data_IF_350909722758
#
_entry.id   IF_350909722758
#
_cell.length_a   1.000
_cell.length_b   1.000
_cell.length_c   1.000
_cell.angle_alpha   90.00
_cell.angle_beta   90.00
_cell.angle_gamma   90.00
#
_symmetry.space_group_name_H-M   'P 1'
#
loop_
_entity.id
_entity.type
_entity.pdbx_description
1 polymer ?
#
# COMPACT_ATOMS: atom_id res chain seq x y z
N UNK A 1 3.07 27.45 22.39
CA UNK A 1 3.92 26.36 21.67
C UNK A 1 3.36 25.78 20.29
N UNK A 2 4.85 26.12 19.54
CA UNK A 2 4.36 25.14 18.06
C UNK A 2 5.44 23.88 18.10
N UNK A 3 5.11 23.51 17.72
CA UNK A 3 5.48 21.75 17.36
C UNK A 3 5.71 21.52 16.04
N UNK A 4 6.89 21.23 15.06
CA UNK A 4 7.24 20.85 13.78
C UNK A 4 7.37 19.10 13.80
N UNK A 5 7.03 18.86 13.28
CA UNK A 5 7.01 17.27 13.23
C UNK A 5 7.23 16.58 11.75
N UNK A 6 8.78 16.20 11.02
CA UNK A 6 8.58 15.39 9.85
C UNK A 6 7.22 14.87 9.09
N UNK A 7 6.76 15.14 8.00
CA UNK A 7 6.32 14.38 7.26
C UNK A 7 5.91 12.64 8.02
N UNK A 8 4.87 12.62 8.43
CA UNK A 8 4.37 11.11 8.52
C UNK A 8 4.30 10.05 7.75
N UNK A 9 3.98 8.84 8.21
CA UNK A 9 3.90 7.70 6.81
C UNK A 9 3.04 6.98 7.69
N UNK A 10 1.78 6.71 6.95
CA UNK A 10 0.51 5.05 7.71
C UNK A 10 1.25 4.21 7.12
N UNK A 11 1.25 3.61 8.01
CA UNK A 11 1.89 1.91 7.56
C UNK A 11 0.58 0.92 7.74
N UNK A 12 -0.68 1.48 7.79
CA UNK A 12 -2.02 0.48 7.98
C UNK A 12 -3.32 1.65 7.52
N UNK A 13 -3.31 1.65 6.16
CA UNK A 13 -4.24 2.31 5.46
C UNK A 13 -5.28 1.37 4.64
N UNK A 14 -6.85 1.42 4.64
CA UNK A 14 -7.63 0.80 3.76
C UNK A 14 -8.70 2.63 3.14
N UNK A 15 -8.28 2.38 1.76
CA UNK A 15 -8.55 3.08 0.33
C UNK A 15 -9.85 3.05 0.02
N UNK A 16 -10.53 1.73 0.36
CA UNK A 16 -11.75 1.26 -0.45
C UNK A 16 -11.96 1.64 -2.08
N UNK A 17 -12.98 1.56 -2.57
CA UNK A 17 -13.00 1.62 -4.25
C UNK A 17 -13.84 2.88 -4.36
N UNK A 18 -14.44 2.66 -5.73
CA UNK A 18 -15.04 3.94 -6.13
C UNK A 18 -15.05 5.44 -5.31
N UNK A 19 -16.41 5.84 -4.92
CA UNK A 19 -17.13 6.83 -4.30
C UNK A 19 -15.93 6.69 -2.85
N UNK A 20 -16.21 5.89 -2.33
CA UNK A 20 -15.40 6.21 -0.84
C UNK A 20 -13.64 6.36 -1.54
N UNK A 21 -13.38 6.07 -2.43
CA UNK A 21 -12.17 5.78 -2.90
C UNK A 21 -11.74 7.42 -3.22
N UNK A 22 -12.40 7.95 -3.75
CA UNK A 22 -12.13 9.49 -4.10
C UNK A 22 -12.63 10.59 -2.88
N UNK A 23 -13.58 10.06 -2.18
CA UNK A 23 -13.60 10.64 -0.62
C UNK A 23 -12.31 10.81 0.25
N UNK A 24 -11.93 9.94 0.51
CA UNK A 24 -10.96 9.04 1.74
C UNK A 24 -9.23 9.41 1.40
N UNK A 25 -9.17 9.67 -0.20
CA UNK A 25 -7.57 9.45 -0.64
C UNK A 25 -7.05 10.91 0.01
N UNK A 26 -8.00 12.17 -0.49
CA UNK A 26 -7.62 13.62 -0.12
C UNK A 26 -7.26 13.83 1.16
N UNK A 27 -7.86 13.10 1.76
CA UNK A 27 -7.64 13.20 3.20
C UNK A 27 -6.42 12.35 3.85
N UNK A 28 -6.08 11.20 3.44
CA UNK A 28 -4.94 10.96 3.69
C UNK A 28 -3.58 11.89 3.40
N UNK A 29 -3.83 11.75 2.01
CA UNK A 29 -3.00 12.75 1.17
C UNK A 29 -2.47 13.95 1.68
N UNK A 30 -2.97 14.58 2.97
CA UNK A 30 -2.70 16.22 3.36
C UNK A 30 -2.16 16.09 4.54
N UNK A 31 -2.16 14.52 5.43
CA UNK A 31 -1.40 14.56 6.58
C UNK A 31 -0.14 13.48 6.55
N UNK A 32 0.31 12.98 5.43
CA UNK A 32 0.78 11.60 5.02
C UNK A 32 1.88 11.85 3.72
N UNK A 33 2.79 11.36 3.76
CA UNK A 33 3.76 11.26 2.73
C UNK A 33 3.69 9.66 1.95
N UNK A 34 3.62 9.10 2.73
CA UNK A 34 3.46 7.33 1.85
C UNK A 34 2.58 6.75 2.96
N UNK A 35 2.03 5.81 2.22
CA UNK A 35 1.07 4.78 2.77
C UNK A 35 0.94 3.31 2.72
N UNK A 36 0.93 2.54 3.52
CA UNK A 36 0.82 0.99 2.91
C UNK A 36 -0.69 0.41 2.94
N UNK A 37 -0.70 0.44 1.57
CA UNK A 37 -2.91 -0.02 0.73
C UNK A 37 -2.95 -0.96 1.06
N UNK A 38 -3.80 -1.53 2.31
CA UNK A 38 -4.42 -2.88 2.52
C UNK A 38 -4.79 -3.35 1.50
N UNK A 39 -5.03 -4.70 0.96
CA UNK A 39 -5.21 -4.97 -0.43
C UNK A 39 -6.89 -5.79 -0.59
N UNK A 40 -7.75 -5.76 1.13
CA UNK A 40 -8.41 -6.10 1.31
C UNK A 40 -9.80 -5.25 0.76
N UNK A 41 -10.17 -4.87 -0.93
CA UNK A 41 -11.06 -5.29 -1.19
C UNK A 41 -12.44 -5.96 -1.83
N UNK A 42 -13.44 -5.66 -2.23
CA UNK A 42 -14.13 -7.18 -2.87
C UNK A 42 -14.55 -6.91 -4.33
N UNK A 43 -13.76 -7.60 -5.57
CA UNK A 43 -12.74 -8.70 -4.99
C UNK A 43 -11.43 -7.94 -4.33
N UNK A 44 -10.73 -9.28 -2.97
CA UNK A 44 -9.22 -8.91 -3.05
C UNK A 44 -8.19 -9.05 -4.32
N UNK A 45 -7.51 -7.81 -3.90
CA UNK A 45 -6.14 -7.27 -4.50
C UNK A 45 -4.98 -8.65 -4.53
N UNK A 46 -5.18 -9.81 -5.25
CA UNK A 46 -4.33 -10.72 -5.17
C UNK A 46 -3.07 -11.06 -6.28
N UNK A 47 -3.02 -9.89 -7.39
CA UNK A 47 -1.87 -10.29 -8.43
C UNK A 47 -1.62 -8.68 -8.54
N UNK A 48 -0.31 -9.05 -8.91
CA UNK A 48 0.65 -7.21 -9.35
C UNK A 48 -0.06 -6.57 -10.37
N UNK A 49 -0.80 -6.93 -10.86
CA UNK A 49 -1.48 -6.20 -12.27
C UNK A 49 -2.54 -5.08 -11.76
N UNK A 50 -3.30 -6.56 -10.91
CA UNK A 50 -4.80 -5.79 -9.98
C UNK A 50 -4.33 -4.32 -8.84
N UNK A 51 -3.04 -4.84 -8.37
CA UNK A 51 -2.42 -4.27 -7.81
C UNK A 51 -1.79 -2.70 -8.14
N UNK A 52 -1.62 -2.67 -9.25
CA UNK A 52 -1.08 -1.78 -10.41
C UNK A 52 -2.24 -0.96 -10.53
N UNK A 53 -3.32 -1.40 -11.22
CA UNK A 53 -4.62 -0.54 -11.79
C UNK A 53 -4.85 -0.13 -10.60
N UNK A 54 -5.20 -0.38 -9.38
CA UNK A 54 -5.46 0.25 -8.13
C UNK A 54 -4.57 1.34 -7.49
N UNK A 55 -3.57 0.98 -7.67
CA UNK A 55 -2.80 2.39 -7.89
C UNK A 55 -2.99 3.56 -8.52
N UNK A 56 -3.75 3.37 -9.97
CA UNK A 56 -3.79 4.26 -10.80
C UNK A 56 -5.10 4.72 -10.56
N UNK A 57 -6.11 4.23 -9.99
CA UNK A 57 -7.22 4.86 -9.45
C UNK A 57 -6.84 5.49 -7.96
N UNK A 58 -6.06 5.20 -7.35
CA UNK A 58 -5.40 6.16 -5.80
C UNK A 58 -4.83 7.44 -6.61
N UNK A 59 -3.87 6.90 -7.09
CA UNK A 59 -2.71 8.44 -8.18
C UNK A 59 -3.81 8.84 -8.97
N UNK A 60 -5.62 8.49 -9.67
CA UNK A 60 -6.16 9.62 -10.15
C UNK A 60 -7.26 10.26 -9.13
N UNK A 61 -7.41 9.66 -7.70
CA UNK A 61 -8.28 10.37 -6.80
C UNK A 61 -7.44 11.55 -5.99
N UNK A 62 -5.95 11.21 -6.32
CA UNK A 62 -5.45 12.66 -5.21
C UNK A 62 -5.48 13.93 -5.91
N UNK A 63 -5.66 15.10 -5.00
CA UNK A 63 -5.11 16.26 -5.17
C UNK A 63 -4.37 16.92 -6.00
N UNK A 64 -4.30 17.65 -6.98
CA UNK A 64 -3.45 18.03 -7.73
C UNK A 64 -2.09 18.43 -6.97
N UNK A 65 -1.43 18.02 -7.53
CA UNK A 65 0.59 18.07 -6.68
C UNK A 65 0.89 17.68 -5.81
N UNK A 66 0.01 16.60 -5.21
CA UNK A 66 -0.20 15.81 -3.93
C UNK A 66 1.13 15.16 -4.28
N UNK A 67 2.29 14.96 -3.24
CA UNK A 67 2.89 14.03 -3.16
C UNK A 67 2.95 12.49 -2.58
N UNK A 68 1.52 12.33 -2.19
CA UNK A 68 1.66 11.40 -1.45
C UNK A 68 1.92 9.62 -2.58
N UNK A 69 2.36 9.33 -1.84
CA UNK A 69 2.95 7.80 -2.43
C UNK A 69 2.22 6.40 -1.62
N UNK A 70 1.30 5.70 -2.25
CA UNK A 70 0.67 4.69 -2.07
C UNK A 70 1.75 3.53 -2.35
N UNK A 71 1.78 2.76 -1.23
CA UNK A 71 2.82 1.46 -1.09
C UNK A 71 2.28 0.55 -1.40
N UNK A 72 1.77 -0.14 -2.32
CA UNK A 72 0.69 -1.14 -2.50
C UNK A 72 0.92 -2.87 -2.56
N UNK A 73 -0.34 -3.60 -2.07
CA UNK A 73 0.14 -4.58 -1.26
C UNK A 73 -0.89 -6.04 -1.44
N UNK A 74 -0.38 -7.01 -2.17
CA UNK A 74 -1.00 -7.91 -2.18
C UNK A 74 -2.16 -8.99 -1.04
N UNK A 75 -3.34 -9.17 -1.67
CA UNK A 75 -3.73 -10.16 -0.77
C UNK A 75 -3.23 -12.04 -1.48
N UNK A 76 -2.57 -12.38 -0.03
CA UNK A 76 -1.96 -13.96 -0.42
C UNK A 76 -2.50 -14.99 -0.22
N UNK A 77 -2.98 -15.66 -1.32
CA UNK A 77 -3.74 -17.16 -0.99
C UNK A 77 -3.32 -18.27 -1.07
N UNK A 78 -3.60 -18.91 -0.77
CA UNK A 78 -3.14 -20.84 -1.08
C UNK A 78 -3.02 -21.31 -2.37
N UNK A 79 -3.60 -20.40 -3.49
CA UNK A 79 -3.07 -20.40 -4.98
C UNK A 79 -2.15 -19.19 -5.33
N UNK A 80 -1.70 -18.18 -4.45
CA UNK A 80 -0.50 -17.47 -5.03
C UNK A 80 0.67 -17.94 -5.35
N UNK A 81 0.53 -17.99 -6.49
CA UNK A 81 2.23 -18.22 -6.83
C UNK A 81 3.65 -18.27 -6.34
N UNK A 82 4.67 -18.50 -6.35
CA UNK A 82 5.99 -17.76 -6.45
C UNK A 82 6.09 -16.70 -7.19
N UNK A 83 6.30 -17.27 -8.60
CA UNK A 83 6.68 -16.01 -9.65
C UNK A 83 5.50 -14.73 -9.28
N UNK A 84 4.44 -15.18 -9.54
CA UNK A 84 3.15 -13.82 -8.36
C UNK A 84 4.42 -12.82 -7.22
N UNK A 85 4.75 -13.71 -6.52
CA UNK A 85 5.69 -13.57 -5.24
C UNK A 85 6.84 -12.72 -5.76
N UNK A 86 7.43 -12.62 -6.42
CA UNK A 86 8.74 -12.28 -7.18
C UNK A 86 8.49 -11.05 -8.31
N UNK A 87 7.30 -11.45 -8.99
CA UNK A 87 6.85 -10.54 -9.78
C UNK A 87 6.69 -8.85 -8.99
N UNK A 88 5.80 -9.22 -7.73
CA UNK A 88 5.43 -8.52 -7.05
C UNK A 88 6.64 -7.38 -6.44
N UNK A 89 7.53 -8.53 -5.77
CA UNK A 89 8.93 -7.84 -5.20
C UNK A 89 10.21 -7.06 -6.42
N UNK A 90 9.65 -7.07 -7.42
CA UNK A 90 10.70 -6.35 -8.62
C UNK A 90 11.24 -4.84 -8.60
N UNK A 91 12.04 -4.58 -8.07
CA UNK A 91 12.05 -3.22 -7.59
C UNK A 91 11.80 -1.63 -8.57
N UNK A 92 11.18 -2.27 -9.60
CA UNK A 92 10.25 -1.96 -10.75
C UNK A 92 9.05 -1.17 -10.04
N UNK A 93 8.88 -1.65 -8.48
CA UNK A 93 7.53 -1.70 -8.66
C UNK A 93 7.73 -1.69 -6.93
N UNK A 94 7.24 -0.41 -6.30
CA UNK A 94 6.82 0.04 -4.49
C UNK A 94 6.42 -1.19 -3.93
N UNK A 95 6.38 -2.29 -3.88
CA UNK A 95 5.27 -3.08 -3.21
C UNK A 95 5.93 -3.63 -1.84
N UNK A 96 4.84 -3.34 -0.95
CA UNK A 96 5.13 -3.73 1.02
C UNK A 96 4.20 -4.93 0.85
N UNK A 97 5.24 -6.11 0.90
CA UNK A 97 4.82 -7.39 1.01
C UNK A 97 4.08 -8.21 2.23
N UNK A 98 3.05 -8.53 1.85
CA UNK A 98 2.86 -8.93 3.55
C UNK A 98 1.93 -10.06 3.61
N UNK A 99 2.01 -11.41 4.31
CA UNK A 99 1.61 -12.49 4.57
C UNK A 99 0.42 -12.36 5.97
N UNK A 100 -0.40 -12.99 5.54
CA UNK A 100 -1.78 -13.12 6.31
C UNK A 100 -1.70 -15.02 6.63
N UNK A 101 -1.80 -15.07 7.72
CA UNK A 101 -3.38 -15.90 8.54
C UNK A 101 -4.38 -15.31 9.50
N UNK A 102 -3.11 -14.43 9.99
CA UNK A 102 -3.43 -13.29 11.13
C UNK A 102 -2.68 -12.00 11.05
N UNK A 103 -3.19 -11.09 11.69
CA UNK A 103 -2.21 -9.78 11.41
C UNK A 103 -0.93 -10.41 11.62
N UNK A 104 0.01 -9.78 10.12
CA UNK A 104 1.65 -9.57 10.91
C UNK A 104 1.77 -9.09 9.29
N UNK A 105 2.75 -7.73 9.52
CA UNK A 105 3.21 -6.56 8.17
C UNK A 105 4.68 -6.10 8.26
N UNK A 106 5.09 -7.38 7.20
CA UNK A 106 6.28 -7.21 6.50
C UNK A 106 6.90 -5.89 5.50
N UNK A 107 7.22 -4.81 6.15
CA UNK A 107 7.57 -3.83 5.32
C UNK A 107 8.72 -4.10 4.24
N UNK A 108 9.31 -3.92 2.84
CA UNK A 108 10.28 -4.32 2.50
C UNK A 108 10.87 -2.74 2.01
N UNK A 109 11.26 -1.75 1.62
CA UNK A 109 12.26 -0.88 1.75
C UNK A 109 13.62 -0.36 1.25
N UNK A 110 14.29 -1.40 0.08
CA UNK A 110 16.02 -1.58 0.67
C UNK A 110 16.43 -2.62 0.13
N UNK A 111 17.55 -3.11 0.17
CA UNK A 111 18.53 -4.02 -0.75
C UNK A 111 18.35 -4.91 0.45
N UNK A 112 18.03 -5.06 1.64
CA UNK A 112 18.39 -5.97 2.97
C UNK A 112 17.00 -6.39 3.41
N UNK A 113 17.03 -7.57 3.28
CA UNK A 113 15.63 -8.30 3.73
C UNK A 113 15.71 -8.35 5.42
N UNK A 114 15.11 -7.30 5.79
CA UNK A 114 14.89 -7.32 7.23
C UNK A 114 13.40 -7.42 8.03
N UNK A 115 13.21 -8.66 8.41
CA UNK A 115 11.78 -9.14 9.32
C UNK A 115 11.79 -8.20 10.27
N UNK A 116 10.79 -7.28 10.34
CA UNK A 116 10.18 -6.48 11.15
C UNK A 116 9.09 -6.57 11.97
N UNK A 117 8.93 -7.50 13.03
CA UNK A 117 7.54 -7.85 13.33
C UNK A 117 7.42 -5.97 13.95
N UNK A 118 6.23 -5.76 13.63
CA UNK A 118 5.44 -4.64 14.56
C UNK A 118 4.35 -4.96 15.33
N UNK A 119 4.78 -5.35 16.80
CA UNK A 119 4.03 -5.66 17.35
C UNK A 119 2.83 -4.24 17.93
#
# INVERSE_FOLDING_TARGET
MNFTLTLPDDWHLHLRDGDLLQAVVPHSATHFGRAIIMPNLKPPVTTTVAALNYRELILKALPSNSKFNPLMTLCLTDTTSADEIKLASSPRFEFARFTLPVLSVCVMAGPSIQLTVIG
#
